data_IF_912721785033
#
_entry.id   IF_912721785033
#
_cell.length_a   1.000
_cell.length_b   1.000
_cell.length_c   1.000
_cell.angle_alpha   90.00
_cell.angle_beta   90.00
_cell.angle_gamma   90.00
#
_symmetry.space_group_name_H-M   'P 1'
#
loop_
_entity.id
_entity.type
_entity.pdbx_description
1 polymer ?
#
# COMPACT_ATOMS: atom_id res chain seq x y z
N UNK A 1 10.55 -4.97 28.45
CA UNK A 1 10.47 -4.11 27.43
C UNK A 1 11.38 -5.13 26.64
N UNK A 2 12.78 -5.31 26.72
CA UNK A 2 13.70 -5.66 25.55
C UNK A 2 13.26 -7.43 25.35
N UNK A 3 12.60 -7.97 26.41
CA UNK A 3 12.38 -9.20 26.21
C UNK A 3 10.94 -9.43 25.43
N UNK A 4 10.13 -8.53 25.87
CA UNK A 4 8.75 -8.26 24.90
C UNK A 4 9.31 -7.87 23.76
N UNK A 5 10.04 -6.83 23.19
CA UNK A 5 10.45 -6.64 21.62
C UNK A 5 10.93 -7.92 21.19
N UNK A 6 11.66 -8.55 22.04
CA UNK A 6 12.43 -9.82 21.09
C UNK A 6 11.33 -11.15 20.81
N UNK A 7 10.01 -11.06 21.87
CA UNK A 7 9.61 -11.87 21.41
C UNK A 7 8.17 -11.73 20.30
N UNK A 8 7.76 -9.99 20.44
CA UNK A 8 6.75 -9.67 19.46
C UNK A 8 7.43 -9.60 17.79
N UNK A 9 8.95 -9.46 17.59
CA UNK A 9 9.91 -9.40 16.13
C UNK A 9 10.16 -10.75 15.68
N UNK A 10 10.04 -11.72 17.15
CA UNK A 10 9.81 -13.17 16.86
C UNK A 10 9.26 -13.75 15.64
N UNK A 11 8.05 -13.48 15.65
CA UNK A 11 6.90 -13.69 14.90
C UNK A 11 7.32 -13.10 13.38
N UNK A 12 7.41 -13.95 12.45
CA UNK A 12 7.84 -13.74 10.90
C UNK A 12 6.98 -12.25 10.12
N UNK A 13 5.57 -12.38 10.67
CA UNK A 13 4.61 -10.99 10.54
C UNK A 13 5.13 -9.97 10.76
N UNK A 14 5.35 -9.51 12.12
CA UNK A 14 5.94 -8.58 12.90
C UNK A 14 7.51 -8.05 12.32
N UNK A 15 8.02 -9.00 12.01
CA UNK A 15 9.99 -8.64 11.40
C UNK A 15 9.48 -7.96 10.52
N UNK A 16 8.63 -8.49 9.52
CA UNK A 16 8.19 -8.54 7.88
C UNK A 16 7.96 -6.84 8.07
N UNK A 17 6.39 -6.70 9.28
CA UNK A 17 6.05 -5.25 9.39
C UNK A 17 7.10 -3.92 9.63
N UNK A 18 8.34 -4.87 10.37
CA UNK A 18 9.20 -3.67 11.16
C UNK A 18 9.87 -3.17 9.73
N UNK A 19 10.85 -4.45 8.97
CA UNK A 19 11.46 -4.41 8.23
C UNK A 19 10.89 -3.17 7.30
N UNK A 20 9.50 -3.26 7.03
CA UNK A 20 8.29 -2.15 6.00
C UNK A 20 8.45 -0.77 6.69
N UNK A 21 9.02 -0.38 7.93
CA UNK A 21 8.52 0.48 8.46
C UNK A 21 9.87 1.04 8.96
N UNK A 22 10.99 0.49 9.07
CA UNK A 22 12.30 0.69 8.86
C UNK A 22 12.56 1.17 7.74
N UNK A 23 12.84 0.76 6.47
CA UNK A 23 12.56 0.89 5.05
C UNK A 23 11.88 2.27 5.22
N UNK A 24 10.64 2.44 4.66
CA UNK A 24 9.74 3.33 4.58
C UNK A 24 10.62 4.72 5.48
N UNK A 25 10.85 4.56 7.08
CA UNK A 25 11.38 5.89 7.70
C UNK A 25 12.99 6.22 7.08
N UNK A 26 13.46 5.18 6.89
CA UNK A 26 14.87 5.28 6.15
C UNK A 26 14.80 5.89 4.89
N UNK A 27 13.78 5.91 3.73
CA UNK A 27 13.81 6.16 2.82
C UNK A 27 13.05 7.93 2.93
N UNK A 28 12.16 8.58 4.30
CA UNK A 28 12.07 9.38 4.59
C UNK A 28 13.29 10.26 5.27
N UNK A 29 13.97 9.62 5.39
CA UNK A 29 15.67 9.91 6.47
C UNK A 29 16.66 10.46 5.58
N UNK A 30 15.68 9.86 3.99
CA UNK A 30 16.98 10.01 2.87
C UNK A 30 17.65 9.37 2.31
N UNK A 31 17.73 8.13 2.93
CA UNK A 31 18.73 7.02 2.67
C UNK A 31 17.62 6.30 1.10
N UNK A 32 18.43 5.93 0.12
CA UNK A 32 18.25 5.48 -1.12
C UNK A 32 17.59 4.11 -1.35
N UNK A 33 18.88 3.26 -1.87
CA UNK A 33 18.46 2.22 -2.68
C UNK A 33 18.26 1.23 -1.03
N UNK A 34 19.36 1.18 -0.27
CA UNK A 34 19.21 0.38 0.73
C UNK A 34 17.89 0.97 1.87
N UNK A 35 17.15 1.49 1.89
CA UNK A 35 15.92 1.68 2.58
C UNK A 35 14.93 1.15 1.72
N UNK A 36 14.86 1.46 0.57
CA UNK A 36 13.95 0.68 -0.44
C UNK A 36 14.26 -0.73 -0.44
N UNK A 37 15.27 -1.39 -0.38
CA UNK A 37 15.67 -2.82 -0.54
C UNK A 37 15.08 -3.52 0.81
N UNK A 38 15.18 -2.72 1.68
CA UNK A 38 14.57 -3.36 3.10
C UNK A 38 13.18 -3.11 2.99
N UNK A 39 12.36 -2.41 2.69
CA UNK A 39 10.89 -2.01 2.69
C UNK A 39 10.58 -3.22 1.68
N UNK A 40 10.86 -3.12 0.54
CA UNK A 40 10.78 -4.07 -0.69
C UNK A 40 10.54 -5.42 0.10
N UNK A 41 11.40 -6.25 0.51
CA UNK A 41 11.78 -7.19 1.43
C UNK A 41 10.70 -7.42 2.66
N UNK A 42 10.53 -6.28 3.35
CA UNK A 42 9.38 -6.47 4.17
C UNK A 42 8.18 -6.47 3.47
N UNK A 43 7.82 -6.14 2.05
CA UNK A 43 6.50 -6.43 1.54
C UNK A 43 6.65 -7.98 1.05
N UNK A 44 7.54 -8.28 0.54
CA UNK A 44 7.10 -9.20 0.07
C UNK A 44 6.95 -10.81 1.20
N UNK A 45 7.91 -10.44 2.05
CA UNK A 45 7.73 -11.34 3.63
C UNK A 45 6.17 -11.12 3.73
N UNK A 46 5.74 -10.19 3.56
CA UNK A 46 4.15 -10.06 3.86
C UNK A 46 3.22 -10.98 2.97
N UNK A 47 3.78 -10.96 1.53
CA UNK A 47 2.55 -11.17 0.72
C UNK A 47 3.09 -13.06 1.22
N UNK A 48 4.25 -13.66 1.35
CA UNK A 48 4.29 -15.27 1.83
C UNK A 48 3.56 -15.13 2.95
N UNK A 49 3.91 -14.60 3.84
CA UNK A 49 2.42 -14.64 5.28
C UNK A 49 1.36 -14.71 4.68
N UNK A 50 0.72 -13.92 3.64
CA UNK A 50 -0.41 -13.67 3.02
C UNK A 50 -1.02 -15.19 2.50
N UNK A 51 0.02 -15.36 1.44
CA UNK A 51 -0.17 -16.85 0.65
C UNK A 51 -0.16 -18.23 2.13
N UNK A 52 0.57 -18.28 2.87
CA UNK A 52 0.51 -19.22 3.53
C UNK A 52 -0.87 -19.04 4.60
N UNK A 53 -1.93 -17.98 5.00
CA UNK A 53 -3.07 -17.70 5.35
C UNK A 53 -4.06 -18.23 4.72
N UNK A 54 -3.63 -18.10 3.40
CA UNK A 54 -4.75 -18.58 2.15
C UNK A 54 -4.52 -19.38 1.40
N UNK A 55 -4.73 -20.88 2.13
CA UNK A 55 -4.25 -22.21 1.32
C UNK A 55 -4.82 -22.51 0.50
N UNK A 56 -6.08 -22.19 0.99
CA UNK A 56 -7.38 -22.04 -0.76
C UNK A 56 -6.89 -21.49 -2.12
N UNK A 57 -5.65 -20.31 -2.25
CA UNK A 57 -5.35 -19.87 -3.38
C UNK A 57 -4.25 -20.56 -3.60
N UNK A 58 -4.16 -21.16 -4.80
CA UNK A 58 -2.93 -21.68 -5.44
C UNK A 58 -2.75 -21.11 -6.55
N UNK A 59 -3.28 -20.08 -6.73
CA UNK A 59 -3.22 -18.94 -8.27
C UNK A 59 -1.54 -18.41 -7.90
N UNK A 60 -1.68 -18.16 -9.41
CA UNK A 60 -0.19 -17.75 -9.93
C UNK A 60 -0.01 -15.88 -9.46
N UNK A 61 0.97 -15.22 -10.16
CA UNK A 61 1.05 -14.03 -9.83
C UNK A 61 -0.29 -12.76 -10.22
N UNK A 62 -0.68 -13.24 -11.54
CA UNK A 62 -1.50 -12.72 -12.24
C UNK A 62 -3.57 -12.71 -11.72
N UNK A 63 -3.19 -14.34 -11.39
CA UNK A 63 -4.49 -14.38 -10.41
C UNK A 63 -4.51 -13.80 -9.05
N UNK A 64 -3.23 -13.99 -8.12
CA UNK A 64 -3.29 -13.00 -7.04
C UNK A 64 -3.37 -11.39 -7.05
N UNK A 65 -2.85 -10.96 -8.63
CA UNK A 65 -2.88 -9.33 -8.85
C UNK A 65 -4.81 -9.16 -9.37
N UNK A 66 -5.23 -9.97 -9.93
CA UNK A 66 -6.72 -9.98 -10.23
C UNK A 66 -7.68 -9.43 -8.66
N UNK A 67 -6.64 -10.87 -7.26
CA UNK A 67 -7.16 -10.62 -6.21
C UNK A 67 -7.84 -9.60 -5.58
N UNK A 68 -6.29 -9.04 -5.55
CA UNK A 68 -6.21 -7.95 -4.96
C UNK A 68 -6.68 -6.60 -5.64
N UNK A 69 -6.62 -6.30 -6.43
CA UNK A 69 -7.62 -5.38 -7.53
C UNK A 69 -9.06 -5.67 -7.05
N UNK A 70 -9.79 -6.80 -6.77
CA UNK A 70 -11.03 -7.16 -6.44
C UNK A 70 -11.36 -6.59 -4.81
N UNK A 71 -10.36 -7.12 -4.24
CA UNK A 71 -10.07 -6.54 -2.72
C UNK A 71 -10.39 -4.84 -2.55
N UNK A 72 -9.46 -4.35 -3.37
CA UNK A 72 -9.23 -3.17 -3.78
C UNK A 72 -10.65 -2.14 -3.60
N UNK A 73 -11.40 -3.11 -4.70
CA UNK A 73 -12.51 -2.38 -5.30
C UNK A 73 -13.45 -2.18 -4.57
N UNK A 74 -13.40 -3.34 -3.78
CA UNK A 74 -14.60 -3.78 -2.79
C UNK A 74 -14.78 -3.13 -1.80
N UNK A 75 -13.14 -2.88 -1.08
CA UNK A 75 -13.35 -1.86 0.38
C UNK A 75 -12.92 -0.62 -0.10
N UNK A 76 -13.05 0.17 -0.90
CA UNK A 76 -13.07 1.66 -1.44
C UNK A 76 -14.31 1.89 -2.22
N UNK A 77 -15.49 2.14 -1.64
CA UNK A 77 -17.05 2.04 -2.03
C UNK A 77 -17.19 3.56 -2.15
N UNK A 78 -16.71 4.35 -1.31
CA UNK A 78 -17.08 5.51 -0.29
C UNK A 78 -16.44 6.52 -1.57
N UNK A 79 -17.61 7.73 -1.98
CA UNK A 79 -16.80 8.50 -3.41
C UNK A 79 -15.62 9.76 -2.96
N UNK A 80 -15.92 10.15 -1.65
CA UNK A 80 -14.72 11.02 -1.01
C UNK A 80 -13.58 10.31 -0.67
N UNK A 81 -13.76 9.30 0.06
CA UNK A 81 -12.28 8.28 -0.23
C UNK A 81 -11.66 7.76 -1.13
N UNK A 82 -12.42 8.02 -2.82
CA UNK A 82 -11.73 7.58 -3.69
C UNK A 82 -11.64 8.92 -4.33
N UNK A 83 -11.87 9.44 -4.01
CA UNK A 83 -11.37 11.76 -4.51
C UNK A 83 -9.74 11.52 -3.75
N UNK A 84 -10.00 11.09 -2.23
CA UNK A 84 -8.85 11.50 -1.89
C UNK A 84 -7.45 10.66 -2.10
N UNK A 85 -7.71 9.65 -2.30
CA UNK A 85 -6.84 8.53 -3.28
C UNK A 85 -6.38 9.22 -4.71
N UNK A 86 -7.37 9.34 -5.35
CA UNK A 86 -7.40 10.09 -6.40
C UNK A 86 -6.24 11.48 -6.78
N UNK A 87 -6.21 12.09 -5.14
CA UNK A 87 -5.26 12.81 -5.37
C UNK A 87 -3.97 12.89 -4.57
N UNK A 88 -3.78 12.12 -3.30
CA UNK A 88 -3.16 11.26 -2.62
C UNK A 88 -2.00 10.22 -3.04
N UNK A 89 -2.63 9.47 -4.03
CA UNK A 89 -1.44 8.38 -5.08
C UNK A 89 -1.18 9.21 -5.68
N UNK A 90 -0.70 10.27 -6.68
CA UNK A 90 -0.44 10.92 -7.40
C UNK A 90 1.02 11.44 -6.42
N UNK A 91 0.49 12.35 -5.25
CA UNK A 91 1.09 13.20 -4.59
C UNK A 91 2.10 11.75 -3.84
N UNK A 92 1.95 10.54 -3.19
CA UNK A 92 3.00 9.73 -2.76
C UNK A 92 3.79 9.56 -3.81
N UNK A 93 3.53 9.04 -5.10
CA UNK A 93 4.25 8.70 -6.24
C UNK A 93 5.26 9.66 -6.27
N UNK A 94 4.55 10.47 -6.91
CA UNK A 94 5.67 12.11 -7.34
C UNK A 94 6.40 12.71 -5.58
N UNK A 95 6.20 12.23 -4.81
CA UNK A 95 6.52 12.67 -3.72
C UNK A 95 7.84 11.79 -3.77
N UNK A 96 7.66 10.60 -3.67
CA UNK A 96 9.15 9.43 -3.46
C UNK A 96 9.54 9.51 -4.88
N UNK A 97 9.19 10.03 -5.98
CA UNK A 97 10.63 10.38 -6.54
C UNK A 97 10.93 11.06 -6.81
N UNK A 98 10.23 11.99 -6.26
CA UNK A 98 10.78 13.68 -5.94
C UNK A 98 12.39 13.44 -4.85
N UNK A 99 12.03 12.93 -4.02
CA UNK A 99 13.14 12.22 -2.92
C UNK A 99 14.52 11.31 -3.80
N UNK A 100 14.06 10.77 -4.52
CA UNK A 100 15.07 10.10 -5.56
C UNK A 100 15.83 10.68 -6.43
N UNK A 101 15.31 11.37 -6.76
CA UNK A 101 15.87 12.24 -7.60
C UNK A 101 16.89 13.66 -6.77
N UNK A 102 16.04 14.37 -5.94
CA UNK A 102 16.99 15.33 -5.25
C UNK A 102 17.78 15.14 -4.43
N UNK A 103 18.91 15.87 -4.40
CA UNK A 103 20.09 15.69 -2.99
C UNK A 103 19.20 15.56 -1.52
N UNK A 104 19.78 14.83 -0.52
CA UNK A 104 18.89 14.86 0.62
C UNK A 104 19.59 16.06 1.46
N UNK A 105 18.11 16.55 1.96
CA UNK A 105 17.52 17.62 2.81
C UNK A 105 17.84 18.98 2.22
N UNK A 106 17.54 18.93 0.28
CA UNK A 106 17.73 19.88 -0.24
C UNK A 106 16.27 20.93 0.34
N UNK A 107 15.68 21.86 -0.71
CA UNK A 107 14.38 22.28 -0.57
C UNK A 107 13.71 21.72 -1.15
N UNK A 108 13.87 20.97 -2.23
CA UNK A 108 13.36 20.30 -3.29
C UNK A 108 13.04 18.56 -2.84
N UNK A 109 14.00 18.76 -2.28
CA UNK A 109 14.01 17.14 -1.17
C UNK A 109 12.65 17.07 -0.72
N UNK A 110 12.35 18.41 0.56
CA UNK A 110 11.60 18.58 1.52
C UNK A 110 10.64 18.82 1.36
N UNK A 111 10.33 19.67 -0.38
CA UNK A 111 8.85 19.68 -1.05
C UNK A 111 8.34 18.10 -1.30
N UNK A 112 9.07 17.04 -1.80
CA UNK A 112 8.95 15.88 -2.24
C UNK A 112 8.93 15.49 -0.76
N UNK A 113 9.59 15.40 0.25
CA UNK A 113 8.97 14.34 1.37
C UNK A 113 7.40 14.99 1.86
N UNK A 114 7.41 16.52 2.03
CA UNK A 114 6.08 17.19 2.52
C UNK A 114 5.15 16.77 1.58
N UNK A 115 4.93 16.25 0.10
CA UNK A 115 4.09 15.94 -0.75
C UNK A 115 4.03 14.77 -0.59
N UNK A 116 5.00 13.65 -0.50
CA UNK A 116 4.87 12.48 0.19
C UNK A 116 3.62 12.32 1.39
N UNK A 117 4.46 12.53 2.37
CA UNK A 117 3.56 12.72 3.79
C UNK A 117 1.77 13.34 3.66
N UNK A 118 1.84 14.53 2.84
CA UNK A 118 0.39 14.74 2.54
C UNK A 118 -0.24 14.09 1.92
N UNK A 119 0.41 13.53 0.67
CA UNK A 119 -0.77 12.40 -0.05
C UNK A 119 -1.06 11.44 1.02
N UNK A 120 -0.26 10.40 2.00
CA UNK A 120 0.10 9.58 3.22
C UNK A 120 -1.70 9.81 4.28
N UNK A 121 -1.52 11.14 4.46
CA UNK A 121 -2.43 11.74 5.45
C UNK A 121 -3.33 11.93 4.31
N UNK A 122 -3.84 12.57 3.16
CA UNK A 122 -5.03 12.01 2.68
C UNK A 122 -5.49 11.04 2.38
N UNK A 123 -4.49 9.92 2.10
CA UNK A 123 -5.75 8.02 2.10
C UNK A 123 -5.44 8.10 3.19
N UNK A 124 -4.92 8.14 4.00
CA UNK A 124 -5.64 7.63 5.62
C UNK A 124 -7.22 7.86 6.00
N UNK A 125 -6.92 9.48 5.82
CA UNK A 125 -8.18 10.52 6.18
C UNK A 125 -9.63 9.57 5.74
N UNK A 126 -9.38 9.26 4.38
CA UNK A 126 -9.98 8.60 3.44
C UNK A 126 -10.94 7.07 4.11
N UNK A 127 -9.43 6.54 4.05
CA UNK A 127 -9.96 5.25 5.21
C UNK A 127 -10.73 5.29 6.50
N UNK A 128 -10.01 5.96 7.37
CA UNK A 128 -10.20 5.78 8.58
C UNK A 128 -11.82 7.04 8.99
N UNK A 129 -12.17 8.08 8.50
CA UNK A 129 -13.17 8.64 8.67
C UNK A 129 -14.10 8.54 7.38
N UNK A 130 -14.14 8.32 6.34
CA UNK A 130 -15.16 8.26 4.96
C UNK A 130 -15.27 6.54 5.19
N UNK A 131 -14.59 5.89 4.71
CA UNK A 131 -14.94 4.28 4.84
C UNK A 131 -15.12 3.59 5.90
N UNK A 132 -14.16 3.98 7.22
CA UNK A 132 -14.39 3.68 8.71
C UNK A 132 -13.78 2.15 8.70
N UNK A 133 -12.67 1.92 7.70
CA UNK A 133 -11.76 1.04 7.86
C UNK A 133 -10.60 1.03 7.78
N UNK A 134 -9.57 -0.31 7.85
CA UNK A 134 -8.31 -0.23 7.66
C UNK A 134 -7.98 0.56 6.44
N UNK A 135 -6.97 0.66 5.96
CA UNK A 135 -6.23 0.37 4.53
C UNK A 135 -6.53 -0.85 4.11
N UNK A 136 -6.55 -1.12 2.75
CA UNK A 136 -6.54 -2.28 2.07
C UNK A 136 -5.62 -3.10 2.46
N UNK A 137 -4.67 -2.84 1.99
CA UNK A 137 -2.78 -3.23 2.31
C UNK A 137 -2.48 -3.52 3.82
N UNK A 138 -3.45 -3.12 4.78
CA UNK A 138 -3.09 -4.03 5.92
C UNK A 138 -3.69 -5.33 6.25
N UNK A 139 -4.66 -5.42 5.10
CA UNK A 139 -5.30 -6.98 5.35
C UNK A 139 -4.65 -8.04 3.80
N UNK A 140 -4.42 -7.02 2.98
CA UNK A 140 -4.00 -7.55 1.62
C UNK A 140 -2.74 -6.69 1.17
N UNK A 141 -1.54 -7.44 1.45
CA UNK A 141 -0.24 -6.66 1.06
C UNK A 141 -0.15 -6.31 -0.24
N UNK A 142 -0.46 -6.99 -1.15
CA UNK A 142 -0.41 -6.78 -3.12
C UNK A 142 -1.39 -5.95 -3.40
N UNK A 143 -2.64 -5.29 -2.85
CA UNK A 143 -3.05 -3.83 -2.66
C UNK A 143 -2.93 -3.09 -2.59
N UNK A 144 -1.36 -2.62 -1.70
CA UNK A 144 -0.57 -1.55 -1.60
C UNK A 144 -0.13 -0.80 -3.15
N UNK A 145 0.25 -1.93 -3.62
CA UNK A 145 0.31 -1.79 -5.08
C UNK A 145 -0.46 -1.96 -6.54
N UNK A 146 -1.21 -2.78 -6.80
CA UNK A 146 -2.53 -3.04 -7.48
C UNK A 146 -3.06 -2.39 -7.60
N UNK A 147 -3.58 -1.54 -5.82
CA UNK A 147 -4.89 -0.71 -6.17
C UNK A 147 -4.31 0.90 -6.40
N UNK A 148 -2.99 1.67 -6.57
CA UNK A 148 -2.30 2.49 -7.16
C UNK A 148 -2.34 2.51 -8.74
N UNK A 149 -2.69 1.09 -8.88
CA UNK A 149 -2.02 1.02 -10.33
C UNK A 149 -3.30 0.93 -11.19
N UNK A 150 -4.56 -0.26 -10.27
CA UNK A 150 -5.91 -0.10 -10.47
C UNK A 150 -6.58 1.45 -11.02
N UNK A 151 -6.18 2.59 -10.25
CA UNK A 151 -6.59 4.19 -9.55
C UNK A 151 -5.84 4.86 -11.17
N UNK A 152 -4.81 4.72 -11.50
CA UNK A 152 -4.45 5.40 -12.77
C UNK A 152 -4.70 4.81 -13.50
N UNK A 153 -5.21 3.58 -13.52
CA UNK A 153 -5.60 3.11 -15.10
C UNK A 153 -7.34 3.56 -15.08
N UNK A 154 -8.12 3.70 -14.13
CA UNK A 154 -9.20 4.19 -13.79
C UNK A 154 -9.67 5.24 -14.29
N UNK A 155 -8.86 6.16 -14.24
CA UNK A 155 -8.30 7.76 -14.40
C UNK A 155 -8.07 8.26 -15.43
N UNK A 156 -7.32 7.43 -16.20
CA UNK A 156 -6.78 7.01 -18.09
C UNK A 156 -8.33 6.98 -18.27
N UNK A 157 -8.56 5.76 -17.85
CA UNK A 157 -10.32 5.28 -18.67
C UNK A 157 -11.23 6.79 -18.76
N UNK A 158 -11.27 6.94 -17.65
CA UNK A 158 -12.32 8.55 -17.40
C UNK A 158 -11.78 9.27 -18.39
N UNK A 159 -10.33 9.67 -18.40
CA UNK A 159 -9.66 11.04 -19.69
C UNK A 159 -10.41 10.72 -20.88
N UNK A 160 -10.26 8.84 -21.45
CA UNK A 160 -10.69 8.57 -22.25
C UNK A 160 -11.68 8.43 -22.92
N UNK A 161 -12.78 8.90 -21.54
CA UNK A 161 -14.21 8.75 -22.27
C UNK A 161 -14.71 7.27 -22.16
N UNK A 162 -13.68 6.43 -21.66
CA UNK A 162 -14.05 5.18 -21.70
C UNK A 162 -15.14 4.65 -20.13
N UNK A 163 -16.05 3.76 -20.20
CA UNK A 163 -17.28 3.67 -19.25
C UNK A 163 -16.34 1.79 -18.93
N UNK A 164 -15.33 2.17 -17.62
CA UNK A 164 -14.95 0.37 -17.06
C UNK A 164 -15.62 0.21 -15.87
N UNK A 165 -16.04 -1.53 -16.41
CA UNK A 165 -17.01 -1.79 -15.44
C UNK A 165 -16.18 -2.35 -14.09
N UNK A 166 -17.06 -3.05 -12.95
CA UNK A 166 -16.33 -3.68 -12.04
C UNK A 166 -15.02 -4.91 -12.28
N UNK A 167 -14.33 -4.99 -11.53
CA UNK A 167 -13.37 -6.04 -12.00
C UNK A 167 -13.94 -7.24 -11.51
N UNK A 168 -14.02 -8.01 -12.64
CA UNK A 168 -14.19 -9.50 -12.66
C UNK A 168 -13.41 -10.84 -12.10
N UNK A 169 -13.37 -10.37 -10.62
CA UNK A 169 -12.69 -10.92 -10.09
C UNK A 169 -13.44 -11.66 -8.83
N UNK A 170 -13.28 -12.74 -8.42
CA UNK A 170 -13.76 -14.09 -7.20
C UNK A 170 -14.22 -12.98 -6.27
N UNK A 171 -14.98 -12.30 -5.29
CA UNK A 171 -14.64 -11.97 -4.11
C UNK A 171 -13.98 -12.83 -2.90
N UNK A 172 -13.04 -11.90 -2.01
CA UNK A 172 -12.03 -12.94 -1.41
C UNK A 172 -13.05 -13.39 -0.59
N UNK A 173 -12.46 -14.76 0.07
CA UNK A 173 -12.38 -15.06 1.44
C UNK A 173 -12.45 -14.21 2.44
N UNK A 174 -13.13 -13.89 3.34
CA UNK A 174 -12.68 -13.09 4.20
C UNK A 174 -11.85 -13.38 5.26
N UNK A 175 -10.44 -12.68 5.68
CA UNK A 175 -10.00 -13.67 7.03
C UNK A 175 -10.59 -13.10 7.83
N UNK A 176 -11.50 -14.40 8.31
CA UNK A 176 -11.45 -14.14 10.23
C UNK A 176 -10.85 -13.60 10.74
N UNK A 177 -11.43 -12.11 11.09
CA UNK A 177 -10.68 -11.20 12.44
C UNK A 177 -10.09 -11.91 13.40
N UNK A 178 -8.66 -11.27 13.25
CA UNK A 178 -8.07 -11.89 14.06
C UNK A 178 -8.10 -11.54 15.30
N UNK A 179 -8.96 -12.18 16.98
CA UNK A 179 -9.14 -12.41 17.56
C UNK A 179 -8.16 -12.09 18.59
#
# INVERSE_FOLDING_TARGET
MLEQLTQALSKKKNRDLAMLAVGTAGFMGGAKLGALSIAARGLVGLEEEWRKAHPDFDGDLMDRWDRAIAFYDETHQDPTNRLLHTIGIPMIVGGALGMLAAPRWTPPWWMANGSWTAGWVLNFVGHGYFEKGAPAFADDPLSFVAGPVWDFVRIKDKLMGKARGPVDAPPPTPVAAAA
#
